data_IF_035820958119
#
_entry.id   IF_035820958119
#
_cell.length_a   1.000
_cell.length_b   1.000
_cell.length_c   1.000
_cell.angle_alpha   90.00
_cell.angle_beta   90.00
_cell.angle_gamma   90.00
#
_symmetry.space_group_name_H-M   'P 1'
#
loop_
_entity.id
_entity.type
_entity.pdbx_description
1 polymer ?
#
# COMPACT_ATOMS: atom_id res chain seq x y z
N UNK A 1 -10.72 -14.11 16.65
CA UNK A 1 -10.06 -13.36 15.95
C UNK A 1 -9.25 -13.35 15.22
N UNK A 2 -9.03 -13.62 14.10
CA UNK A 2 -7.86 -13.76 13.42
C UNK A 2 -7.33 -12.50 12.50
N UNK A 3 -6.00 -12.34 12.83
CA UNK A 3 -5.42 -11.37 12.40
C UNK A 3 -4.78 -11.80 10.82
N UNK A 4 -5.20 -11.25 10.27
CA UNK A 4 -5.10 -11.50 8.78
C UNK A 4 -3.62 -10.78 8.43
N UNK A 5 -2.78 -12.17 8.17
CA UNK A 5 -1.26 -11.92 7.70
C UNK A 5 -1.39 -11.90 6.31
N UNK A 6 -0.60 -10.77 5.52
CA UNK A 6 -1.06 -10.96 4.26
C UNK A 6 0.11 -12.07 3.95
N UNK A 7 -0.85 -12.98 3.47
CA UNK A 7 -0.42 -14.27 2.45
C UNK A 7 0.42 -13.66 1.12
N UNK A 8 1.60 -13.68 1.03
CA UNK A 8 2.43 -13.78 -0.20
C UNK A 8 2.36 -15.34 -0.21
N UNK A 9 2.21 -15.48 -2.08
CA UNK A 9 2.34 -17.09 -2.69
C UNK A 9 3.26 -17.66 -1.84
N UNK A 10 4.44 -17.41 -2.00
CA UNK A 10 5.74 -17.71 -1.52
C UNK A 10 5.26 -18.46 0.16
N UNK A 11 4.54 -17.25 0.64
CA UNK A 11 4.35 -18.01 2.28
C UNK A 11 3.59 -19.04 1.94
N UNK A 12 2.37 -18.82 0.98
CA UNK A 12 1.52 -20.32 1.21
C UNK A 12 2.09 -21.47 0.99
N UNK A 13 2.93 -21.70 -0.03
CA UNK A 13 4.14 -22.89 -0.30
C UNK A 13 5.24 -23.50 0.91
N UNK A 14 5.46 -22.06 1.56
CA UNK A 14 6.16 -22.66 2.51
C UNK A 14 5.76 -22.69 3.40
N UNK A 15 4.38 -22.36 3.99
CA UNK A 15 3.00 -22.92 5.10
C UNK A 15 2.83 -24.39 4.71
N UNK A 16 2.08 -24.79 3.56
CA UNK A 16 2.00 -25.61 2.85
C UNK A 16 2.94 -27.33 3.24
N UNK A 17 4.35 -26.58 2.64
CA UNK A 17 5.16 -27.26 2.72
C UNK A 17 5.86 -27.59 4.68
N UNK A 18 5.86 -26.80 5.10
CA UNK A 18 6.00 -27.19 6.38
C UNK A 18 4.87 -27.60 7.34
N UNK A 19 3.83 -27.25 7.07
CA UNK A 19 3.03 -28.08 7.17
C UNK A 19 2.31 -29.62 7.40
N UNK A 20 3.13 -29.84 5.95
CA UNK A 20 3.73 -31.46 5.98
C UNK A 20 4.85 -32.47 6.59
N UNK A 21 5.60 -31.14 6.94
CA UNK A 21 6.91 -31.53 7.66
C UNK A 21 6.06 -31.92 8.86
N UNK A 22 5.13 -31.55 9.34
CA UNK A 22 4.72 -31.43 10.72
C UNK A 22 5.17 -30.27 11.98
N UNK A 23 6.12 -29.48 11.25
CA UNK A 23 6.78 -28.40 11.71
C UNK A 23 5.96 -26.63 11.89
N UNK A 24 4.89 -27.00 11.78
CA UNK A 24 4.15 -26.02 11.57
C UNK A 24 3.52 -25.33 12.60
N UNK A 25 3.77 -25.41 14.14
CA UNK A 25 3.10 -25.19 15.55
C UNK A 25 3.84 -23.67 15.94
N UNK A 26 4.78 -23.47 15.42
CA UNK A 26 5.68 -22.38 15.65
C UNK A 26 5.51 -21.01 14.75
N UNK A 27 5.06 -20.12 15.30
CA UNK A 27 5.51 -18.93 15.15
C UNK A 27 5.22 -17.91 14.13
N UNK A 28 3.42 -17.84 13.88
CA UNK A 28 3.08 -16.54 13.05
C UNK A 28 3.17 -15.68 13.50
N UNK A 29 3.68 -15.69 15.53
CA UNK A 29 3.58 -14.53 16.09
C UNK A 29 4.88 -14.05 15.99
N UNK A 30 5.90 -15.11 15.84
CA UNK A 30 7.61 -14.77 15.69
C UNK A 30 7.55 -13.80 14.78
N UNK A 31 7.09 -14.58 13.16
CA UNK A 31 7.40 -14.27 12.04
C UNK A 31 7.18 -12.75 11.99
N UNK A 32 5.59 -12.44 12.63
CA UNK A 32 4.96 -11.05 12.62
C UNK A 32 5.81 -10.18 13.04
N UNK A 33 6.23 -10.30 14.27
CA UNK A 33 7.08 -9.76 15.49
C UNK A 33 8.69 -9.66 14.59
N UNK A 34 8.77 -10.33 14.46
CA UNK A 34 10.10 -10.09 13.30
C UNK A 34 9.96 -9.36 12.13
N UNK A 35 9.27 -9.58 11.22
CA UNK A 35 8.55 -8.83 9.92
C UNK A 35 8.57 -7.26 10.54
N UNK A 36 7.79 -7.06 11.85
CA UNK A 36 7.58 -5.64 12.19
C UNK A 36 8.86 -4.96 12.54
N UNK A 37 9.74 -5.79 13.30
CA UNK A 37 10.95 -5.16 13.96
C UNK A 37 12.21 -5.01 12.58
N UNK A 38 11.89 -6.03 11.69
CA UNK A 38 13.27 -5.93 10.33
C UNK A 38 12.66 -4.75 9.69
N UNK A 39 10.99 -4.51 9.31
CA UNK A 39 10.86 -3.14 8.80
C UNK A 39 11.06 -2.34 9.27
N UNK A 40 10.39 -2.15 10.60
CA UNK A 40 10.90 -0.57 11.71
C UNK A 40 12.85 -0.61 11.79
N UNK A 41 13.72 -1.43 11.96
CA UNK A 41 14.73 -1.04 11.62
C UNK A 41 15.31 -0.69 10.28
N UNK A 42 14.94 -1.47 9.19
CA UNK A 42 15.16 -0.66 7.76
C UNK A 42 14.74 0.54 7.80
N UNK A 43 13.35 1.00 8.26
CA UNK A 43 13.48 2.16 8.28
C UNK A 43 14.05 3.26 8.78
N UNK A 44 14.05 3.04 10.30
CA UNK A 44 14.80 3.93 11.07
C UNK A 44 16.42 4.19 10.37
N UNK A 45 16.88 2.74 9.47
CA UNK A 45 18.21 3.21 8.72
C UNK A 45 17.77 4.21 7.83
N UNK A 46 16.93 3.62 7.31
CA UNK A 46 16.86 4.62 5.50
C UNK A 46 16.41 6.44 6.47
N UNK A 47 15.91 6.34 7.43
CA UNK A 47 15.58 8.08 7.42
C UNK A 47 16.84 8.43 7.81
N UNK A 48 17.96 7.75 8.95
CA UNK A 48 18.85 8.14 9.21
C UNK A 48 20.38 8.54 8.23
N UNK A 49 20.01 7.85 6.53
CA UNK A 49 21.24 8.06 5.86
C UNK A 49 19.97 9.18 4.90
N UNK A 50 19.16 9.64 5.36
CA UNK A 50 18.55 10.92 4.99
C UNK A 50 18.76 11.67 5.11
N UNK A 51 19.76 12.82 3.83
CA UNK A 51 20.10 14.14 4.53
C UNK A 51 19.18 15.25 4.55
N UNK A 52 18.78 15.33 5.93
CA UNK A 52 17.34 16.06 6.67
C UNK A 52 17.64 17.57 5.60
N UNK A 53 18.86 17.86 6.45
CA UNK A 53 19.23 19.36 6.19
C UNK A 53 19.01 20.03 4.55
N UNK A 54 19.41 19.02 3.42
CA UNK A 54 19.19 19.21 2.15
C UNK A 54 17.53 19.21 2.12
N UNK A 55 17.17 18.58 2.58
CA UNK A 55 15.39 18.70 1.95
C UNK A 55 14.77 19.83 2.80
N UNK A 56 15.18 20.40 4.27
CA UNK A 56 14.56 21.81 4.57
C UNK A 56 14.56 22.63 3.85
N UNK A 57 15.45 23.19 2.75
CA UNK A 57 15.50 24.36 1.68
C UNK A 57 14.01 23.38 0.54
N UNK A 58 13.98 22.97 0.48
CA UNK A 58 12.61 21.98 -0.46
C UNK A 58 11.62 21.81 0.11
N UNK A 59 11.44 21.80 1.70
CA UNK A 59 10.57 21.48 2.31
C UNK A 59 9.01 22.13 2.27
N UNK A 60 8.91 23.21 1.80
CA UNK A 60 8.26 23.93 1.62
C UNK A 60 7.60 24.01 0.22
N UNK A 61 8.16 23.72 -1.06
CA UNK A 61 7.73 23.34 -2.05
C UNK A 61 7.14 21.83 -2.19
N UNK A 62 7.41 20.91 -1.24
CA UNK A 62 7.59 19.87 -0.88
C UNK A 62 6.02 19.20 -0.18
N UNK A 63 5.83 19.90 0.85
CA UNK A 63 4.46 20.18 1.35
C UNK A 63 3.83 20.47 0.71
N UNK A 64 3.49 21.57 -0.06
CA UNK A 64 2.58 21.92 -0.98
C UNK A 64 2.49 21.00 -2.30
N UNK A 65 3.60 20.51 -2.37
CA UNK A 65 3.06 19.53 -3.52
C UNK A 65 2.24 17.95 -3.06
N UNK A 66 2.79 17.59 -1.55
CA UNK A 66 2.25 16.64 -1.13
C UNK A 66 0.63 17.23 -0.65
N UNK A 67 0.52 18.26 0.14
CA UNK A 67 -1.11 18.32 0.21
C UNK A 67 -1.97 18.84 -1.20
N UNK A 68 -1.10 19.22 -1.85
CA UNK A 68 -1.85 19.20 -3.66
C UNK A 68 -2.46 17.54 -4.31
N UNK A 69 -1.37 16.87 -3.96
CA UNK A 69 -1.98 15.49 -4.25
C UNK A 69 -2.44 14.67 -3.77
N UNK A 70 -2.79 14.58 -1.91
CA UNK A 70 -3.82 14.41 -0.99
C UNK A 70 -5.22 14.80 -1.29
N UNK A 71 -5.16 16.08 -1.83
CA UNK A 71 -6.05 16.75 -2.19
C UNK A 71 -6.84 16.26 -3.36
N UNK A 72 -6.03 15.92 -4.54
CA UNK A 72 -6.41 15.89 -5.63
C UNK A 72 -6.60 14.15 -5.45
N UNK A 73 -6.14 13.62 -4.65
CA UNK A 73 -6.30 11.93 -4.69
C UNK A 73 -7.61 11.80 -4.02
N UNK A 74 -8.50 12.35 -2.83
CA UNK A 74 -9.07 12.48 -2.02
C UNK A 74 -10.53 12.92 -3.37
N UNK A 75 -10.30 14.06 -3.96
CA UNK A 75 -11.24 14.41 -5.20
C UNK A 75 -11.26 13.52 -5.79
N UNK A 76 -10.30 12.57 -6.65
CA UNK A 76 -10.60 11.78 -7.54
C UNK A 76 -11.53 10.47 -6.97
N UNK A 77 -10.92 10.13 -5.59
CA UNK A 77 -11.46 9.25 -5.16
C UNK A 77 -12.93 8.50 -4.68
N UNK A 78 -13.72 10.21 -4.53
CA UNK A 78 -15.23 10.29 -3.97
C UNK A 78 -15.68 10.62 -5.89
N UNK A 79 -15.33 11.09 -6.52
CA UNK A 79 -15.72 11.55 -8.03
C UNK A 79 -15.43 10.91 -9.07
N UNK A 80 -14.66 9.63 -8.66
CA UNK A 80 -14.31 9.34 -9.85
C UNK A 80 -14.08 7.44 -9.40
N UNK A 81 -13.49 7.06 -8.52
CA UNK A 81 -13.26 5.43 -8.26
C UNK A 81 -14.73 5.28 -7.69
N UNK A 82 -15.48 6.34 -6.70
CA UNK A 82 -16.50 5.59 -5.65
C UNK A 82 -17.59 5.53 -7.36
N UNK A 83 -18.11 6.23 -7.91
CA UNK A 83 -19.08 6.18 -8.65
C UNK A 83 -19.02 4.79 -9.51
N UNK A 84 -17.53 4.96 -10.38
CA UNK A 84 -17.43 4.45 -11.52
C UNK A 84 -17.42 2.17 -10.48
N UNK A 85 -17.02 2.40 -9.46
CA UNK A 85 -17.29 0.83 -8.99
C UNK A 85 -18.85 0.77 -8.40
N UNK A 86 -19.60 1.48 -8.65
CA UNK A 86 -21.27 1.57 -8.72
C UNK A 86 -22.14 1.94 -7.24
N UNK A 87 -21.13 2.68 -6.49
CA UNK A 87 -21.30 3.95 -5.20
C UNK A 87 -21.91 2.77 -3.93
N UNK A 88 -21.55 1.40 -4.27
CA UNK A 88 -22.06 0.98 -2.69
C UNK A 88 -20.98 0.68 -1.47
N UNK A 89 -21.06 -0.56 -0.80
CA UNK A 89 -20.46 -0.21 0.83
C UNK A 89 -18.69 -0.47 0.09
N UNK A 90 -18.94 -1.71 -0.70
CA UNK A 90 -17.33 -2.40 -1.28
C UNK A 90 -17.05 -1.31 -2.49
N UNK A 91 -17.65 -0.18 -2.96
CA UNK A 91 -16.61 0.54 -3.67
C UNK A 91 -16.39 2.04 -2.88
N UNK A 92 -17.15 2.17 -1.70
CA UNK A 92 -16.34 2.89 -0.69
C UNK A 92 -14.78 2.43 -0.11
N UNK A 93 -14.94 1.06 0.11
CA UNK A 93 -13.66 0.18 0.80
C UNK A 93 -12.60 0.36 0.09
N UNK A 94 -13.41 0.15 -1.42
CA UNK A 94 -12.19 0.36 -2.37
C UNK A 94 -11.50 1.39 -3.02
N UNK A 95 -12.38 2.73 -2.31
CA UNK A 95 -12.06 4.09 -2.88
C UNK A 95 -11.14 4.23 -1.66
N UNK A 96 -11.52 3.59 -0.73
CA UNK A 96 -10.59 3.98 0.43
C UNK A 96 -9.07 3.39 -0.09
N UNK A 97 -8.74 1.82 -0.20
CA UNK A 97 -8.01 1.18 -0.51
C UNK A 97 -6.85 2.23 -1.41
N UNK A 98 -7.45 2.92 -2.31
CA UNK A 98 -6.84 3.46 -3.29
C UNK A 98 -6.55 4.71 -3.07
N UNK A 99 -7.17 5.84 -2.11
CA UNK A 99 -6.50 7.23 -1.65
C UNK A 99 -5.03 6.21 -0.37
N UNK A 100 -5.52 5.15 0.04
CA UNK A 100 -3.74 4.14 0.47
C UNK A 100 -2.86 3.95 -0.43
N UNK A 101 -3.34 3.96 -1.53
CA UNK A 101 -2.07 3.24 -2.64
C UNK A 101 -1.72 4.47 -3.23
N UNK A 102 -2.62 5.73 -3.72
CA UNK A 102 -2.24 6.69 -3.85
C UNK A 102 -1.26 7.63 -3.33
N UNK A 103 -1.26 8.22 -1.64
CA UNK A 103 -0.73 8.53 -1.02
C UNK A 103 0.18 7.76 -0.18
N UNK A 104 0.44 6.70 -0.48
CA UNK A 104 1.25 5.48 0.46
C UNK A 104 1.81 4.01 -0.56
N UNK A 105 1.30 3.12 0.11
CA UNK A 105 2.10 1.64 -0.41
C UNK A 105 0.60 0.72 -0.28
N UNK A 106 0.67 -0.58 -0.67
CA UNK A 106 -0.02 -1.77 -0.35
C UNK A 106 -0.37 -1.98 1.33
N UNK A 107 0.66 -1.67 1.96
CA UNK A 107 0.31 -1.80 3.47
C UNK A 107 -0.75 -0.40 3.95
N UNK A 108 -0.75 0.57 3.52
CA UNK A 108 -1.62 1.53 3.79
C UNK A 108 -2.92 1.31 3.06
N UNK A 109 -2.61 1.06 1.90
CA UNK A 109 -4.34 0.95 0.87
C UNK A 109 -5.16 0.07 2.32
N UNK A 110 -4.36 -1.35 2.77
CA UNK A 110 -4.68 -2.25 3.67
C UNK A 110 -5.51 -1.52 5.29
N UNK A 111 -4.53 -0.79 5.28
CA UNK A 111 -4.67 0.11 6.48
C UNK A 111 -6.08 0.59 6.87
N UNK A 112 -6.35 1.45 5.91
CA UNK A 112 -7.06 2.35 5.13
C UNK A 112 -8.79 1.32 5.34
N UNK A 113 -8.36 0.48 4.65
CA UNK A 113 -9.61 -0.21 4.31
C UNK A 113 -9.90 -1.05 5.95
N UNK A 114 -9.14 -1.51 6.27
CA UNK A 114 -9.53 -2.33 8.13
C UNK A 114 -10.02 -1.32 8.93
N UNK A 115 -9.50 -0.15 9.04
CA UNK A 115 -10.39 1.19 9.70
C UNK A 115 -12.00 0.88 9.42
N UNK A 116 -12.28 1.17 8.34
CA UNK A 116 -13.64 1.37 7.46
C UNK A 116 -14.38 -0.48 7.90
N UNK A 117 -13.67 -1.34 7.99
CA UNK A 117 -14.30 -2.33 8.05
C UNK A 117 -14.36 -2.85 9.16
N UNK A 118 -13.80 -2.63 9.94
CA UNK A 118 -13.61 -2.95 11.47
C UNK A 118 -14.92 -1.73 12.39
N UNK A 119 -15.24 -0.60 11.57
CA UNK A 119 -16.57 0.08 11.99
C UNK A 119 -18.02 -0.52 11.82
N UNK A 120 -17.67 -0.35 10.50
CA UNK A 120 -19.25 -0.59 9.38
C UNK A 120 -19.60 -2.38 8.64
N UNK A 121 -18.07 -3.09 9.10
CA UNK A 121 -18.53 -4.45 8.62
C UNK A 121 -17.75 -4.99 7.85
N UNK A 122 -17.51 -6.12 7.66
CA UNK A 122 -16.34 -6.92 6.51
C UNK A 122 -17.14 -6.50 5.00
N UNK A 123 -15.79 -6.18 3.93
CA UNK A 123 -15.75 -6.44 2.57
C UNK A 123 -14.91 -7.28 1.56
N UNK A 124 -15.28 -8.47 2.09
CA UNK A 124 -14.17 -9.64 1.32
C UNK A 124 -13.62 -9.25 0.03
N UNK A 125 -14.69 -8.49 -0.97
CA UNK A 125 -14.35 -8.06 -1.86
C UNK A 125 -13.45 -6.93 -2.11
N UNK A 126 -13.50 -6.08 -1.13
CA UNK A 126 -12.24 -5.07 -1.53
C UNK A 126 -10.83 -5.40 -1.00
N UNK A 127 -10.90 -6.38 -0.15
CA UNK A 127 -9.69 -7.61 0.23
C UNK A 127 -9.10 -8.16 -0.63
N UNK A 128 -9.49 -8.56 -1.39
CA UNK A 128 -9.23 -9.20 -2.96
C UNK A 128 -8.76 -8.34 -3.55
N UNK A 129 -9.87 -7.55 -4.05
CA UNK A 129 -9.07 -6.92 -5.45
C UNK A 129 -7.96 -5.23 -5.27
N UNK A 130 -8.17 -4.67 -4.19
CA UNK A 130 -7.11 -3.75 -3.75
C UNK A 130 -5.84 -4.39 -3.54
N UNK A 131 -5.30 -5.59 -3.25
CA UNK A 131 -4.01 -6.23 -2.71
C UNK A 131 -3.54 -6.57 -4.48
N UNK A 132 -4.49 -7.15 -4.79
CA UNK A 132 -4.08 -7.97 -6.02
C UNK A 132 -3.86 -6.87 -7.71
N UNK A 133 -5.05 -5.52 -7.65
CA UNK A 133 -4.01 -4.78 -8.38
C UNK A 133 -3.12 -3.59 -8.09
N UNK A 134 -2.91 -3.85 -7.01
CA UNK A 134 -1.84 -3.17 -6.51
C UNK A 134 -0.51 -3.75 -6.46
N UNK A 135 -0.44 -4.81 -6.46
CA UNK A 135 0.57 -5.76 -6.61
C UNK A 135 0.96 -6.22 -7.96
N UNK A 136 0.13 -6.64 -9.06
CA UNK A 136 0.27 -6.39 -10.29
C UNK A 136 -0.06 -5.01 -11.30
N UNK A 137 -0.75 -4.51 -11.08
CA UNK A 137 -0.83 -3.45 -11.84
C UNK A 137 -0.31 -2.16 -11.57
N UNK A 138 -0.50 -1.83 -10.62
CA UNK A 138 -0.01 -0.24 -9.83
C UNK A 138 1.73 -0.08 -10.09
N UNK A 139 2.66 -1.42 -9.99
CA UNK A 139 3.95 -1.05 -10.14
C UNK A 139 4.00 -1.13 -11.69
N UNK A 140 3.68 -1.82 -12.24
CA UNK A 140 3.92 -2.32 -13.96
C UNK A 140 3.17 -1.13 -14.36
N UNK A 141 2.05 -0.06 -14.21
CA UNK A 141 1.85 1.03 -14.52
C UNK A 141 2.77 2.10 -14.25
N UNK A 142 3.16 2.28 -12.98
CA UNK A 142 4.39 2.87 -13.02
C UNK A 142 5.66 2.88 -13.40
N UNK A 143 6.27 2.10 -13.59
CA UNK A 143 7.31 1.30 -14.28
C UNK A 143 7.09 1.75 -16.30
N UNK A 144 6.05 1.86 -16.54
CA UNK A 144 5.79 2.77 -17.61
C UNK A 144 5.54 3.84 -17.65
N UNK A 145 4.63 5.12 -16.80
CA UNK A 145 4.69 6.18 -16.69
C UNK A 145 6.13 6.51 -16.52
N UNK A 146 7.20 6.06 -15.69
CA UNK A 146 8.00 7.18 -15.29
C UNK A 146 9.00 6.78 -16.47
N UNK A 147 8.73 5.67 -17.69
CA UNK A 147 9.92 5.74 -18.62
C UNK A 147 9.10 6.62 -19.88
N UNK A 148 7.84 6.80 -19.79
CA UNK A 148 7.36 7.67 -20.69
C UNK A 148 7.69 9.04 -20.18
N UNK A 149 7.62 9.25 -19.18
CA UNK A 149 8.10 10.52 -18.52
C UNK A 149 9.48 11.15 -18.59
N UNK A 150 10.59 10.41 -18.42
CA UNK A 150 11.65 10.58 -18.74
C UNK A 150 12.06 10.17 -20.42
N UNK A 151 11.39 9.64 -20.95
CA UNK A 151 11.49 9.98 -22.88
C UNK A 151 10.97 11.21 -23.10
N UNK A 152 10.32 12.22 -22.36
CA UNK A 152 10.17 13.34 -22.51
C UNK A 152 11.11 14.08 -23.29
N UNK A 153 11.21 15.31 -24.03
CA UNK A 153 12.89 16.39 -24.31
C UNK A 153 12.58 17.00 -23.71
N UNK A 154 11.60 17.11 -22.49
CA UNK A 154 12.01 17.74 -21.68
C UNK A 154 13.29 17.65 -20.58
N UNK A 155 12.94 16.25 -20.19
CA UNK A 155 14.36 15.24 -19.38
C UNK A 155 15.46 14.92 -19.95
N UNK A 156 15.21 15.36 -21.82
CA UNK A 156 16.54 13.93 -21.90
C UNK A 156 17.72 15.03 -22.48
N UNK A 157 17.83 16.62 -22.01
CA UNK A 157 18.59 17.31 -22.02
C UNK A 157 19.70 16.96 -20.66
#
# INVERSE_FOLDING_TARGET
QKHGVAITEESVLLRNGLAAVGWYSVFARAVSVLGNVSLALFLAMALMTLRLWELSALALPLLGLLLGQAVLMVVYAVFVTFPVLGRNYDAAVIAAGHCGFGLGATPTAIANMQAITERFGSSPLAFLVVPMVGAFFIDIANAIVIKLFLALPVFSG
#
